data_IF_165462692817
#
_entry.id   IF_165462692817
#
_cell.length_a   1.000
_cell.length_b   1.000
_cell.length_c   1.000
_cell.angle_alpha   90.00
_cell.angle_beta   90.00
_cell.angle_gamma   90.00
#
_symmetry.space_group_name_H-M   'P 1'
#
loop_
_entity.id
_entity.type
_entity.pdbx_description
1 polymer ?
#
# COMPACT_ATOMS: atom_id res chain seq x y z
N UNK A 1 9.87 33.98 9.42
CA UNK A 1 8.37 34.17 9.04
C UNK A 1 8.45 33.81 7.22
N UNK A 2 7.17 32.70 7.20
CA UNK A 2 6.62 32.46 5.81
C UNK A 2 7.89 31.24 5.23
N UNK A 3 7.99 30.40 5.84
CA UNK A 3 7.84 28.96 5.18
C UNK A 3 6.21 28.18 4.77
N UNK A 4 5.56 28.81 5.47
CA UNK A 4 3.94 28.36 5.55
C UNK A 4 3.12 28.22 4.52
N UNK A 5 3.30 29.21 3.50
CA UNK A 5 2.87 29.83 2.24
C UNK A 5 3.02 28.74 1.26
N UNK A 6 4.34 27.86 0.98
CA UNK A 6 4.72 26.86 -0.15
C UNK A 6 3.59 25.41 0.13
N UNK A 7 2.97 25.28 1.12
CA UNK A 7 2.03 24.31 1.60
C UNK A 7 0.99 24.34 0.86
N UNK A 8 0.30 25.53 0.67
CA UNK A 8 -1.34 25.50 0.27
C UNK A 8 -1.42 25.04 -1.08
N UNK A 9 -0.11 25.42 -1.76
CA UNK A 9 -0.87 24.59 -3.51
C UNK A 9 -0.67 23.22 -3.79
N UNK A 10 -0.52 22.75 -2.46
CA UNK A 10 -0.12 21.26 -2.17
C UNK A 10 -1.43 20.97 -1.92
N UNK A 11 -2.55 21.63 -1.72
CA UNK A 11 -3.78 21.24 -1.49
C UNK A 11 -5.03 21.88 -2.51
N UNK A 12 -4.20 22.23 -4.15
CA UNK A 12 -5.26 22.34 -5.26
C UNK A 12 -5.26 21.04 -6.00
N UNK A 13 -4.51 20.10 -5.61
CA UNK A 13 -4.26 18.78 -6.66
C UNK A 13 -5.31 17.88 -5.36
N UNK A 14 -6.20 16.82 -6.64
CA UNK A 14 -6.77 15.83 -5.73
C UNK A 14 -6.02 15.00 -5.13
N UNK A 15 -6.32 14.69 -3.27
CA UNK A 15 -5.47 13.87 -3.07
C UNK A 15 -5.65 12.34 -3.25
N UNK A 16 -4.30 11.29 -2.71
CA UNK A 16 -5.19 10.35 -3.24
C UNK A 16 -4.12 9.81 -2.25
N UNK A 17 -4.46 7.94 -1.75
CA UNK A 17 -3.92 7.75 -0.79
C UNK A 17 -2.96 6.30 -1.82
N UNK A 18 -2.30 6.26 -0.99
CA UNK A 18 -1.52 4.87 -1.26
C UNK A 18 -1.41 3.87 -0.43
N UNK A 19 -1.45 2.85 -0.90
CA UNK A 19 -1.14 1.49 -0.07
C UNK A 19 0.00 0.65 -0.80
N UNK A 20 1.26 0.19 -0.27
CA UNK A 20 2.47 -0.51 -0.53
C UNK A 20 2.78 -1.77 0.09
N UNK A 21 3.04 -2.60 -0.60
CA UNK A 21 3.43 -3.85 0.11
C UNK A 21 4.33 -3.96 -0.67
N UNK A 22 5.39 -4.78 0.23
CA UNK A 22 6.87 -5.14 -0.66
C UNK A 22 7.06 -6.99 -0.21
N UNK A 23 6.64 -7.80 -1.29
CA UNK A 23 6.65 -9.23 -1.32
C UNK A 23 7.89 -9.86 -1.18
N UNK A 24 7.97 -10.10 -0.15
CA UNK A 24 9.23 -11.20 -0.65
C UNK A 24 8.76 -12.92 -0.83
N UNK A 25 9.10 -13.70 -2.13
CA UNK A 25 8.99 -14.90 -2.37
C UNK A 25 9.76 -15.87 -2.65
N UNK A 26 9.61 -16.97 -1.72
CA UNK A 26 11.03 -18.00 -1.94
C UNK A 26 10.74 -18.96 -3.18
N UNK A 27 11.99 -19.27 -3.70
CA UNK A 27 11.80 -19.92 -5.18
C UNK A 27 12.69 -21.40 -4.91
N UNK A 28 12.34 -22.28 -5.73
CA UNK A 28 13.62 -23.63 -4.94
C UNK A 28 15.04 -22.92 -5.37
N UNK A 29 15.91 -23.69 -4.85
CA UNK A 29 17.21 -23.21 -4.61
C UNK A 29 17.97 -21.78 -3.79
N UNK A 30 16.64 -21.70 -2.73
CA UNK A 30 16.66 -20.68 -1.66
C UNK A 30 17.12 -18.87 -2.25
N UNK A 31 16.23 -18.88 -3.27
CA UNK A 31 16.50 -17.89 -4.01
C UNK A 31 15.11 -17.03 -3.79
N UNK A 32 15.33 -16.13 -2.99
CA UNK A 32 14.55 -14.84 -2.76
C UNK A 32 14.12 -14.06 -4.02
N UNK A 33 12.70 -14.01 -4.09
CA UNK A 33 12.38 -12.81 -5.30
C UNK A 33 11.85 -11.67 -4.54
N UNK A 34 11.72 -10.46 -5.31
CA UNK A 34 11.14 -9.32 -4.05
C UNK A 34 10.02 -8.49 -5.37
N UNK A 35 9.04 -7.99 -4.65
CA UNK A 35 8.32 -7.21 -5.71
C UNK A 35 8.08 -6.23 -5.17
N UNK A 36 7.82 -5.16 -5.11
CA UNK A 36 7.06 -3.89 -4.28
C UNK A 36 5.61 -3.71 -5.33
N UNK A 37 4.28 -3.85 -4.70
CA UNK A 37 3.07 -4.06 -5.22
C UNK A 37 2.47 -2.73 -4.76
N UNK A 38 2.26 -1.35 -5.25
CA UNK A 38 1.73 -0.37 -4.78
C UNK A 38 0.76 0.41 -5.73
N UNK A 39 -0.57 0.74 -4.45
CA UNK A 39 -2.07 0.17 -4.93
C UNK A 39 -2.59 2.56 -5.06
N UNK A 40 -2.77 2.98 -5.77
CA UNK A 40 -3.30 4.43 -5.79
C UNK A 40 -4.59 4.06 -5.71
N UNK A 41 -5.42 5.44 -4.65
CA UNK A 41 -6.82 5.76 -5.20
C UNK A 41 -7.16 6.87 -4.35
N UNK A 42 -8.32 7.60 -4.96
CA UNK A 42 -8.94 8.52 -4.73
C UNK A 42 -9.68 8.58 -3.64
N UNK A 43 -9.74 7.45 -2.69
CA UNK A 43 -10.41 7.12 -1.34
C UNK A 43 -9.84 7.61 -0.62
N UNK A 44 -9.85 8.74 0.24
CA UNK A 44 -9.05 8.41 1.22
C UNK A 44 -9.30 8.48 2.40
N UNK A 45 -10.39 7.59 2.68
CA UNK A 45 -10.60 6.89 3.79
C UNK A 45 -9.84 5.66 4.55
N UNK A 46 -8.83 6.18 4.74
CA UNK A 46 -8.02 4.58 5.21
C UNK A 46 -9.15 3.98 6.22
N UNK A 47 -9.99 2.89 5.63
CA UNK A 47 -11.43 2.38 6.37
C UNK A 47 -10.68 1.04 6.36
N UNK A 48 -11.16 -0.05 6.66
CA UNK A 48 -11.20 -1.45 6.56
C UNK A 48 -11.57 -1.79 5.42
N UNK A 49 -12.80 -1.24 4.71
CA UNK A 49 -13.48 -1.34 3.52
C UNK A 49 -12.05 -1.36 2.63
N UNK A 50 -11.81 -0.34 2.82
CA UNK A 50 -10.46 0.53 1.30
C UNK A 50 -9.31 -0.99 1.57
N UNK A 51 -8.94 -1.01 3.09
CA UNK A 51 -7.92 -2.61 2.96
C UNK A 51 -8.54 -3.58 2.12
N UNK A 52 -9.51 -4.15 2.89
CA UNK A 52 -9.57 -5.47 1.75
C UNK A 52 -9.85 -5.71 0.63
N UNK A 53 -10.35 -4.05 -0.33
CA UNK A 53 -10.05 -4.25 -1.11
C UNK A 53 -8.96 -4.18 -2.21
N UNK A 54 -7.96 -3.12 -1.43
CA UNK A 54 -6.72 -3.24 -1.20
C UNK A 54 -6.20 -4.67 -1.52
N UNK A 55 -6.42 -5.29 -0.37
CA UNK A 55 -5.70 -6.70 -0.44
C UNK A 55 -6.17 -7.21 -1.81
N UNK A 56 -7.37 -7.11 -1.91
CA UNK A 56 -7.99 -8.17 -3.16
C UNK A 56 -7.21 -7.59 -4.33
N UNK A 57 -7.20 -6.25 -4.68
CA UNK A 57 -6.25 -6.19 -5.53
C UNK A 57 -5.00 -6.34 -5.83
N UNK A 58 -4.32 -6.53 -5.12
CA UNK A 58 -2.71 -6.96 -4.53
C UNK A 58 -2.90 -8.64 -5.06
N UNK A 59 -3.30 -9.36 -4.80
CA UNK A 59 -3.71 -11.08 -5.28
C UNK A 59 -3.96 -10.75 -6.85
N UNK A 60 -4.95 -9.94 -7.25
CA UNK A 60 -4.85 -10.09 -9.14
C UNK A 60 -3.22 -9.71 -9.62
N UNK A 61 -2.13 -9.33 -8.89
CA UNK A 61 -0.64 -9.62 -9.54
C UNK A 61 -0.70 -11.07 -9.59
N UNK A 62 0.07 -11.32 -10.92
CA UNK A 62 0.68 -12.60 -11.31
C UNK A 62 1.82 -12.89 -10.23
N UNK A 63 2.40 -12.16 -9.98
CA UNK A 63 3.43 -12.01 -8.97
C UNK A 63 3.30 -12.88 -7.74
N UNK A 64 1.69 -12.76 -7.54
CA UNK A 64 1.18 -13.44 -6.03
C UNK A 64 0.45 -14.89 -6.78
N UNK A 65 0.16 -15.27 -7.56
CA UNK A 65 -0.44 -16.71 -7.77
C UNK A 65 0.79 -17.92 -7.67
N UNK A 66 -0.45 -18.57 -7.28
CA UNK A 66 0.18 -19.75 -6.61
C UNK A 66 0.68 -19.41 -4.94
N UNK A 67 0.35 -18.30 -4.72
CA UNK A 67 1.08 -18.42 -3.07
C UNK A 67 -0.13 -19.22 -2.51
N UNK A 68 0.57 -20.45 -1.71
CA UNK A 68 -0.10 -20.74 -0.99
C UNK A 68 -0.89 -21.07 0.41
N UNK A 69 0.91 -19.61 0.78
CA UNK A 69 0.83 -19.16 2.37
C UNK A 69 1.50 -17.63 2.60
N UNK A 70 0.60 -17.27 3.30
CA UNK A 70 0.92 -15.64 3.10
C UNK A 70 1.43 -14.89 4.69
N UNK A 71 2.51 -15.09 4.99
CA UNK A 71 3.13 -14.40 6.43
C UNK A 71 3.06 -12.67 6.33
N UNK A 72 1.93 -12.41 6.82
CA UNK A 72 1.18 -10.48 6.61
C UNK A 72 1.91 -10.16 7.43
N UNK A 73 2.67 -9.16 7.61
CA UNK A 73 3.17 -7.71 8.40
C UNK A 73 2.87 -6.92 8.16
N UNK A 74 2.35 -5.82 9.14
CA UNK A 74 1.21 -4.36 8.65
C UNK A 74 2.32 -3.66 10.27
N UNK A 75 2.13 -2.25 10.17
CA UNK A 75 2.78 -1.59 11.34
C UNK A 75 2.01 -1.29 12.55
N UNK A 76 0.22 -2.29 12.42
CA UNK A 76 -0.38 -2.47 13.22
C UNK A 76 -1.34 -0.76 13.83
N UNK A 77 -1.30 -0.03 12.76
CA UNK A 77 -2.02 0.86 12.32
C UNK A 77 -3.60 0.81 12.48
N UNK A 78 -4.83 1.57 12.78
CA UNK A 78 -5.78 1.17 13.08
C UNK A 78 -6.87 0.64 11.73
N UNK A 79 -6.18 0.91 10.29
CA UNK A 79 -6.70 0.11 9.79
C UNK A 79 -6.49 -1.28 9.17
N UNK A 80 -5.19 -1.47 9.71
CA UNK A 80 -5.10 -3.00 9.81
C UNK A 80 -5.42 -3.97 10.73
N UNK A 81 -5.40 -3.20 12.10
CA UNK A 81 -5.64 -3.94 13.16
C UNK A 81 -7.25 -4.05 13.15
N UNK A 82 -7.80 -3.65 12.37
CA UNK A 82 -9.23 -3.88 12.40
C UNK A 82 -10.16 -5.53 12.35
N UNK A 83 -10.65 -5.91 12.72
CA UNK A 83 -11.50 -7.65 13.71
C UNK A 83 -12.07 -7.47 11.91
N UNK A 84 -12.39 -6.67 11.31
CA UNK A 84 -13.41 -7.19 9.82
C UNK A 84 -11.84 -7.76 9.10
N UNK A 85 -11.01 -6.65 8.90
CA UNK A 85 -9.52 -7.45 8.28
C UNK A 85 -9.15 -8.60 8.33
N UNK A 86 -8.80 -8.82 9.62
CA UNK A 86 -8.12 -9.92 10.73
C UNK A 86 -9.36 -11.04 10.05
N UNK A 87 -10.78 -10.81 10.51
CA UNK A 87 -11.59 -11.75 9.77
C UNK A 87 -10.78 -12.36 8.81
N UNK A 88 -11.58 -11.41 7.58
CA UNK A 88 -11.38 -11.78 6.46
C UNK A 88 -10.20 -12.54 6.25
N UNK A 89 -9.08 -12.05 6.55
CA UNK A 89 -7.56 -12.55 6.36
C UNK A 89 -7.58 -14.53 6.94
N UNK A 90 -8.13 -14.27 7.98
CA UNK A 90 -7.87 -15.87 8.74
C UNK A 90 -9.10 -17.09 8.67
N UNK A 91 -9.93 -16.09 8.22
CA UNK A 91 -11.41 -16.97 7.91
C UNK A 91 -11.41 -18.06 7.21
N UNK A 92 -11.64 -19.31 7.31
CA UNK A 92 -11.69 -20.43 6.12
C UNK A 92 -13.13 -20.97 5.60
N UNK A 93 -14.38 -19.88 6.30
CA UNK A 93 -15.32 -19.90 5.64
C UNK A 93 -15.57 -18.79 4.77
N UNK A 94 -15.33 -17.46 5.04
CA UNK A 94 -15.70 -16.63 4.07
C UNK A 94 -14.60 -16.35 3.71
N UNK A 95 -13.99 -16.68 2.54
CA UNK A 95 -12.70 -16.94 2.04
C UNK A 95 -12.29 -15.49 1.16
N UNK A 96 -11.25 -14.57 1.39
CA UNK A 96 -10.85 -13.55 0.70
C UNK A 96 -10.48 -13.57 -0.17
N UNK A 97 -9.52 -14.36 -0.30
CA UNK A 97 -8.39 -14.95 -1.12
C UNK A 97 -8.28 -16.50 -0.98
N UNK A 98 -8.98 -17.04 -2.57
CA UNK A 98 -8.72 -18.91 -2.73
C UNK A 98 -7.51 -18.72 -2.66
N UNK A 99 -7.09 -19.95 -1.81
CA UNK A 99 -6.04 -21.48 -2.16
C UNK A 99 -5.26 -20.42 -1.22
N UNK A 100 -5.20 -19.02 -0.51
CA UNK A 100 -4.37 -18.55 0.23
C UNK A 100 -4.34 -18.95 1.76
N UNK A 101 -3.60 -19.66 2.35
CA UNK A 101 -3.85 -19.09 3.95
C UNK A 101 -2.97 -18.08 4.32
N UNK A 102 -3.38 -17.16 5.28
CA UNK A 102 -2.60 -16.35 5.85
C UNK A 102 -2.34 -15.98 7.41
N UNK A 103 -0.77 -15.98 7.98
CA UNK A 103 -0.35 -15.87 9.27
C UNK A 103 -0.06 -13.71 9.30
N UNK A 104 -1.17 -13.67 9.77
CA UNK A 104 -1.01 -12.28 10.11
C UNK A 104 -0.37 -11.68 11.74
N UNK A 105 0.78 -10.45 10.96
CA UNK A 105 1.26 -10.42 12.25
C UNK A 105 1.65 -8.81 11.95
N UNK A 106 2.15 -8.39 13.53
CA UNK A 106 1.96 -6.43 13.61
C UNK A 106 3.67 -6.48 14.14
N UNK A 107 4.27 -5.41 13.00
CA UNK A 107 5.47 -4.99 13.82
C UNK A 107 4.96 -3.84 14.62
N UNK A 108 6.62 -3.75 15.55
CA UNK A 108 6.19 -2.49 16.90
C UNK A 108 7.65 -2.05 16.45
N UNK A 109 7.28 -0.45 16.12
CA UNK A 109 8.48 -0.10 15.88
C UNK A 109 9.88 0.02 16.94
N UNK A 110 10.56 -0.58 16.87
CA UNK A 110 11.80 -0.21 17.80
C UNK A 110 12.76 0.45 16.28
N UNK A 111 12.83 1.64 16.30
CA UNK A 111 13.26 2.53 15.36
C UNK A 111 13.40 2.44 14.02
N UNK A 112 12.95 1.20 13.66
CA UNK A 112 13.66 1.33 12.08
C UNK A 112 12.20 1.10 10.94
N UNK A 113 12.50 2.52 10.43
CA UNK A 113 11.56 2.41 8.97
C UNK A 113 11.18 1.13 8.27
N UNK A 114 10.42 0.34 7.94
CA UNK A 114 10.46 -0.77 7.07
C UNK A 114 10.20 -0.50 5.53
N UNK A 115 11.02 -1.51 4.70
CA UNK A 115 10.84 -1.20 3.31
C UNK A 115 9.79 -0.67 2.38
N UNK A 116 8.36 -0.87 3.14
CA UNK A 116 7.30 0.07 2.45
C UNK A 116 7.53 1.50 2.89
N UNK A 117 8.07 1.85 3.71
CA UNK A 117 8.10 3.59 3.96
C UNK A 117 9.41 3.99 3.27
N UNK A 118 10.36 3.20 2.71
CA UNK A 118 11.40 3.73 1.89
C UNK A 118 10.58 4.18 0.60
N UNK A 119 9.99 3.00 -0.16
CA UNK A 119 9.30 3.13 -1.47
C UNK A 119 8.62 4.65 -1.51
N UNK A 120 7.59 4.42 -0.27
CA UNK A 120 6.73 5.69 -0.42
C UNK A 120 7.68 6.89 -0.39
N UNK A 121 8.81 7.29 0.32
CA UNK A 121 9.51 8.23 0.05
C UNK A 121 9.93 8.35 -1.21
N UNK A 122 10.40 7.47 -1.64
CA UNK A 122 10.58 7.58 -3.34
C UNK A 122 9.56 8.12 -4.27
N UNK A 123 8.57 7.20 -3.87
CA UNK A 123 7.45 7.93 -4.62
C UNK A 123 7.04 9.40 -4.49
N UNK A 124 6.78 9.37 -3.25
CA UNK A 124 6.79 10.86 -2.30
C UNK A 124 7.63 11.85 -3.57
N UNK A 125 8.49 11.82 -2.95
CA UNK A 125 10.22 12.63 -4.01
C UNK A 125 10.01 12.46 -5.07
N UNK A 126 9.74 11.33 -5.85
CA UNK A 126 9.38 11.57 -7.75
C UNK A 126 8.51 12.26 -8.03
N UNK A 127 6.78 12.39 -7.39
CA UNK A 127 6.13 12.71 -7.27
C UNK A 127 6.28 14.59 -7.45
N UNK A 128 7.22 14.81 -6.22
CA UNK A 128 7.69 16.04 -5.63
C UNK A 128 8.68 16.77 -7.16
N UNK A 129 9.36 15.75 -7.31
CA UNK A 129 10.54 16.49 -8.53
C UNK A 129 10.24 16.71 -10.21
N UNK A 130 9.12 15.65 -10.25
CA UNK A 130 8.32 15.61 -11.56
C UNK A 130 6.74 16.49 -11.36
N UNK A 131 6.62 16.86 -11.07
CA UNK A 131 5.82 17.76 -11.11
C UNK A 131 5.95 19.19 -11.78
N UNK A 132 5.03 19.28 -12.90
CA UNK A 132 5.45 20.68 -13.35
C UNK A 132 4.95 21.83 -12.60
N UNK A 133 6.12 22.53 -13.01
CA UNK A 133 5.92 23.96 -12.02
C UNK A 133 5.01 24.85 -11.73
N UNK A 134 3.88 24.81 -12.75
CA UNK A 134 2.69 25.71 -13.23
C UNK A 134 0.93 25.03 -12.29
N UNK A 135 1.69 23.68 -11.85
CA UNK A 135 0.50 23.17 -11.71
C UNK A 135 -0.35 22.42 -12.73
N UNK A 136 -1.32 21.14 -12.54
CA UNK A 136 -2.49 21.01 -13.78
C UNK A 136 -3.01 22.54 -14.31
N UNK A 137 -3.15 22.62 -15.36
CA UNK A 137 -3.63 24.17 -15.66
C UNK A 137 -4.66 23.83 -16.80
N UNK A 138 -5.12 23.10 -17.20
CA UNK A 138 -6.45 22.38 -17.71
C UNK A 138 -6.79 20.62 -17.64
N UNK A 139 -7.94 20.89 -18.33
CA UNK A 139 -8.59 18.82 -17.95
C UNK A 139 -7.81 17.98 -19.19
N UNK A 140 -7.16 18.84 -19.66
CA UNK A 140 -6.90 17.68 -21.15
C UNK A 140 -4.98 17.98 -21.18
N UNK A 141 -4.34 17.98 -19.14
CA UNK A 141 -3.51 17.96 -18.64
C UNK A 141 -3.41 16.54 -18.11
N UNK A 142 -4.71 15.95 -18.02
CA UNK A 142 -5.34 14.50 -16.98
C UNK A 142 -5.33 13.40 -17.81
N UNK A 143 -4.72 12.96 -18.92
CA UNK A 143 -5.41 12.18 -19.64
C UNK A 143 -3.76 11.21 -20.42
#
# INVERSE_FOLDING_TARGET
>A
MNQDQNDQIFFEKAPFTCLTVVVHREKPLNQVQKKVITLLSPILSHNCSFTLLAVQRMFESEFMRDVEQMHWWSDGGPHFRNKRLIWALLNDEEILIHDTKFKVNFTVPYHVKGAPDGIFRMYSTGLRNTMPKEGINSLETLQ
#
